data_IF_393814914965
#
_entry.id   IF_393814914965
#
_cell.length_a   1.000
_cell.length_b   1.000
_cell.length_c   1.000
_cell.angle_alpha   90.00
_cell.angle_beta   90.00
_cell.angle_gamma   90.00
#
_symmetry.space_group_name_H-M   'P 1'
#
loop_
_entity.id
_entity.type
_entity.pdbx_description
1 polymer ?
#
# COMPACT_ATOMS: atom_id res chain seq x y z
N UNK A 1 -23.55 -22.60 -60.15
CA UNK A 1 -23.20 -23.05 -58.59
C UNK A 1 -21.97 -21.92 -58.26
N UNK A 2 -22.59 -20.42 -58.27
CA UNK A 2 -21.95 -19.44 -58.12
C UNK A 2 -22.24 -18.39 -56.94
N UNK A 3 -21.06 -17.70 -56.95
CA UNK A 3 -20.81 -16.27 -55.84
C UNK A 3 -21.49 -16.43 -54.30
N UNK A 4 -21.26 -17.85 -53.39
CA UNK A 4 -21.86 -17.74 -52.27
C UNK A 4 -20.57 -17.71 -51.46
N UNK A 5 -19.31 -18.44 -52.03
CA UNK A 5 -17.64 -17.71 -51.25
C UNK A 5 -17.42 -17.23 -51.18
N UNK A 6 -17.43 -16.02 -52.31
CA UNK A 6 -16.95 -14.69 -52.23
C UNK A 6 -16.95 -13.80 -51.47
N UNK A 7 -18.80 -13.85 -51.18
CA UNK A 7 -19.24 -12.79 -50.25
C UNK A 7 -18.98 -13.24 -48.76
N UNK A 8 -19.04 -14.27 -48.37
CA UNK A 8 -18.85 -14.70 -46.64
C UNK A 8 -17.01 -14.69 -46.57
N UNK A 9 -16.26 -14.58 -47.82
CA UNK A 9 -14.71 -14.60 -47.32
C UNK A 9 -14.47 -12.92 -47.20
N UNK A 10 -15.91 -12.15 -48.29
CA UNK A 10 -15.02 -10.53 -47.83
C UNK A 10 -15.47 -10.40 -46.55
N UNK A 11 -16.85 -10.75 -46.03
CA UNK A 11 -17.71 -10.31 -44.96
C UNK A 11 -16.45 -10.84 -43.50
N UNK A 12 -15.77 -12.17 -43.72
CA UNK A 12 -14.51 -12.34 -42.82
C UNK A 12 -13.46 -11.70 -42.71
N UNK A 13 -12.78 -11.02 -43.71
CA UNK A 13 -11.71 -9.99 -44.04
C UNK A 13 -12.21 -8.99 -43.31
N UNK A 14 -13.22 -8.07 -43.53
CA UNK A 14 -14.33 -7.27 -42.99
C UNK A 14 -13.88 -7.10 -41.38
N UNK A 15 -14.46 -8.40 -41.05
CA UNK A 15 -14.53 -8.63 -39.88
C UNK A 15 -13.39 -9.03 -39.05
N UNK A 16 -12.25 -9.22 -39.51
CA UNK A 16 -11.25 -9.19 -38.96
C UNK A 16 -9.92 -8.54 -38.85
N UNK A 17 -10.44 -7.39 -39.91
CA UNK A 17 -9.99 -5.91 -39.64
C UNK A 17 -10.31 -5.33 -38.49
N UNK A 18 -12.06 -5.40 -38.68
CA UNK A 18 -12.85 -5.10 -37.47
C UNK A 18 -12.50 -5.32 -36.24
N UNK A 19 -12.24 -6.49 -35.84
CA UNK A 19 -11.61 -7.38 -34.20
C UNK A 19 -10.03 -6.28 -34.15
N UNK A 20 -9.30 -6.73 -35.34
CA UNK A 20 -7.91 -5.76 -35.22
C UNK A 20 -7.94 -4.71 -34.56
N UNK A 21 -9.32 -3.59 -34.85
CA UNK A 21 -9.18 -2.24 -34.46
C UNK A 21 -9.43 -2.02 -33.33
N UNK A 22 -10.29 -3.09 -33.14
CA UNK A 22 -11.15 -3.07 -31.66
C UNK A 22 -9.97 -3.66 -30.49
N UNK A 23 -9.26 -4.21 -31.10
CA UNK A 23 -8.09 -4.78 -29.97
C UNK A 23 -7.02 -3.43 -29.31
N UNK A 24 -6.94 -3.21 -31.03
CA UNK A 24 -5.82 -1.64 -30.65
C UNK A 24 -6.90 -0.99 -29.75
N UNK A 25 -7.98 -0.22 -29.73
CA UNK A 25 -8.52 0.47 -29.45
C UNK A 25 -8.76 0.26 -27.85
N UNK A 26 -8.43 -1.56 -27.77
CA UNK A 26 -8.39 -1.64 -26.29
C UNK A 26 -7.54 -1.77 -25.60
N UNK A 27 -6.26 -1.54 -26.15
CA UNK A 27 -4.87 -1.63 -25.54
C UNK A 27 -4.84 -0.25 -25.45
N UNK A 28 -5.11 0.73 -26.38
CA UNK A 28 -5.26 2.32 -26.19
C UNK A 28 -6.24 2.72 -25.12
N UNK A 29 -7.09 2.35 -24.97
CA UNK A 29 -8.01 2.22 -23.71
C UNK A 29 -7.46 2.33 -22.44
N UNK A 30 -6.54 0.26 -22.54
CA UNK A 30 -6.43 0.01 -21.14
C UNK A 30 -4.96 0.99 -20.41
N UNK A 31 -3.74 1.25 -21.69
CA UNK A 31 -3.02 2.67 -21.29
C UNK A 31 -3.75 3.94 -20.59
N UNK A 32 -4.52 4.15 -21.56
CA UNK A 32 -4.98 5.62 -20.93
C UNK A 32 -5.88 5.18 -19.56
N UNK A 33 -6.40 3.90 -19.38
CA UNK A 33 -6.93 4.02 -17.96
C UNK A 33 -6.04 3.46 -16.60
N UNK A 34 -4.85 2.88 -16.97
CA UNK A 34 -3.76 2.68 -16.16
C UNK A 34 -2.90 3.82 -15.83
N UNK A 35 -3.25 4.81 -16.83
CA UNK A 35 -2.41 6.39 -16.57
C UNK A 35 -3.53 7.39 -15.86
N UNK A 36 -4.63 7.69 -16.06
CA UNK A 36 -5.90 8.12 -15.17
C UNK A 36 -6.63 7.31 -13.98
N UNK A 37 -5.85 5.88 -13.70
CA UNK A 37 -6.05 5.29 -11.97
C UNK A 37 -6.08 5.92 -11.43
N UNK A 38 -6.39 6.69 -10.02
CA UNK A 38 -6.08 7.22 -9.29
C UNK A 38 -5.19 5.75 -8.48
N UNK A 39 -3.44 6.33 -8.44
CA UNK A 39 -2.49 5.65 -7.86
C UNK A 39 -2.66 5.15 -6.52
N UNK A 40 -3.42 5.91 -5.53
CA UNK A 40 -3.97 5.40 -3.96
C UNK A 40 -5.58 4.92 -4.33
N UNK A 41 -5.82 3.60 -4.10
CA UNK A 41 -6.93 2.92 -3.94
C UNK A 41 -7.41 3.59 -2.53
N UNK A 42 -8.36 4.30 -2.33
CA UNK A 42 -9.44 4.95 -1.72
C UNK A 42 -9.99 3.94 -1.09
N UNK A 43 -9.79 3.43 0.35
CA UNK A 43 -11.13 2.04 0.37
C UNK A 43 -10.64 1.06 0.98
N UNK A 44 -9.44 0.69 0.38
CA UNK A 44 -8.43 -0.72 0.92
C UNK A 44 -8.16 -0.97 2.00
N UNK A 45 -7.71 -2.03 2.74
CA UNK A 45 -7.42 -2.17 4.14
C UNK A 45 -6.15 -1.54 4.44
N UNK A 46 -5.61 -1.62 3.72
CA UNK A 46 -3.78 -0.80 3.64
C UNK A 46 -4.32 0.43 3.77
N UNK A 47 -4.94 1.34 3.01
CA UNK A 47 -5.05 2.95 3.45
C UNK A 47 -5.33 2.95 4.76
N UNK A 48 -6.39 2.29 5.45
CA UNK A 48 -6.66 2.75 7.02
C UNK A 48 -5.65 2.69 7.64
N UNK A 49 -4.85 1.40 7.80
CA UNK A 49 -3.84 0.82 8.19
C UNK A 49 -2.74 2.28 7.94
N UNK A 50 -2.58 2.33 7.07
CA UNK A 50 -1.22 3.50 6.75
C UNK A 50 -1.50 4.61 7.61
N UNK A 51 -2.67 5.28 7.62
CA UNK A 51 -3.24 6.36 8.23
C UNK A 51 -3.18 6.49 9.83
N UNK A 52 -4.10 5.19 10.10
CA UNK A 52 -4.00 4.94 11.81
C UNK A 52 -2.17 4.52 12.26
N UNK A 53 -1.52 4.00 11.14
CA UNK A 53 -0.19 4.07 12.04
C UNK A 53 1.07 5.53 11.68
N UNK A 54 0.66 5.77 10.75
CA UNK A 54 1.17 7.80 10.98
C UNK A 54 0.44 8.04 12.12
N UNK A 55 -1.00 8.31 12.20
CA UNK A 55 -1.14 9.25 13.35
C UNK A 55 -0.59 8.14 14.93
N UNK A 56 -0.38 7.14 14.92
CA UNK A 56 0.35 6.33 16.25
C UNK A 56 1.42 6.95 16.20
N UNK A 57 1.99 6.91 15.57
CA UNK A 57 4.22 7.63 14.80
C UNK A 57 4.08 8.64 15.32
N UNK A 58 3.19 9.41 14.78
CA UNK A 58 2.96 11.31 15.48
C UNK A 58 3.13 11.62 16.63
N UNK A 59 1.57 10.55 17.22
CA UNK A 59 1.30 10.74 18.99
C UNK A 59 2.51 10.12 19.37
N UNK A 60 3.07 8.89 18.99
CA UNK A 60 4.65 8.66 19.74
C UNK A 60 5.26 9.27 19.80
N UNK A 61 5.87 10.07 18.79
CA UNK A 61 7.00 10.78 19.17
C UNK A 61 6.75 12.39 19.52
N UNK A 62 5.68 12.33 19.44
CA UNK A 62 5.11 13.35 20.38
C UNK A 62 5.27 13.50 21.76
N UNK A 63 4.21 12.59 22.48
CA UNK A 63 4.67 11.64 23.74
C UNK A 63 6.29 11.60 24.21
N UNK A 64 6.75 11.00 23.13
CA UNK A 64 8.50 11.18 24.08
C UNK A 64 9.16 12.30 24.05
N UNK A 65 8.58 13.12 23.28
CA UNK A 65 8.88 14.40 23.07
C UNK A 65 8.71 14.94 24.60
N UNK A 66 7.19 15.21 24.60
CA UNK A 66 6.49 15.68 26.25
C UNK A 66 7.15 14.60 27.44
N UNK A 67 8.32 14.04 27.20
CA UNK A 67 8.64 13.00 28.39
C UNK A 67 8.02 11.94 28.98
N UNK A 68 7.10 12.02 28.07
CA UNK A 68 5.85 10.36 28.43
C UNK A 68 6.20 9.10 27.56
N UNK A 69 7.70 8.96 28.31
CA UNK A 69 8.43 7.66 27.40
C UNK A 69 7.42 6.36 26.82
N UNK A 70 7.03 5.83 28.44
CA UNK A 70 6.08 4.79 28.57
C UNK A 70 4.86 4.55 27.09
N UNK A 71 4.17 5.28 27.48
CA UNK A 71 3.22 5.24 26.50
C UNK A 71 3.55 6.36 24.51
N UNK A 72 4.55 7.40 24.64
CA UNK A 72 4.88 7.13 23.29
C UNK A 72 5.51 6.15 22.79
N UNK A 73 6.28 5.54 23.22
CA UNK A 73 7.38 4.29 22.74
C UNK A 73 6.45 2.63 22.71
N UNK A 74 5.20 2.34 23.51
CA UNK A 74 4.34 1.57 22.96
C UNK A 74 3.64 2.14 22.02
N UNK A 75 3.12 3.84 21.82
CA UNK A 75 2.01 3.89 20.12
C UNK A 75 2.71 4.20 19.26
N UNK A 76 4.56 4.54 19.54
CA UNK A 76 5.80 4.22 18.41
C UNK A 76 5.74 2.79 17.71
N UNK A 77 5.76 1.61 19.07
CA UNK A 77 5.81 0.27 18.40
C UNK A 77 4.76 -0.22 17.78
N UNK A 78 3.75 0.61 17.95
CA UNK A 78 2.24 0.24 17.24
C UNK A 78 2.43 0.37 15.88
N UNK A 79 2.31 1.51 15.65
CA UNK A 79 2.62 2.34 14.69
C UNK A 79 4.08 1.72 13.22
N UNK A 80 5.11 1.37 14.28
CA UNK A 80 6.18 0.32 13.60
C UNK A 80 5.34 -0.45 12.78
N UNK A 81 4.67 -1.34 13.76
CA UNK A 81 4.20 -2.86 13.45
C UNK A 81 2.99 -2.51 11.87
N UNK A 82 2.50 -1.08 12.31
CA UNK A 82 1.01 -1.06 11.09
C UNK A 82 2.23 -0.84 9.81
N UNK A 83 3.09 0.33 10.24
CA UNK A 83 4.25 0.16 8.22
C UNK A 83 4.65 -0.46 8.12
N UNK A 84 5.23 -1.89 8.69
CA UNK A 84 5.81 -3.45 8.45
C UNK A 84 4.49 -4.26 7.31
N UNK A 85 3.11 -3.65 8.21
CA UNK A 85 2.32 -4.42 7.05
C UNK A 85 1.80 -3.47 5.98
N UNK A 86 1.84 -2.16 5.93
CA UNK A 86 1.40 -1.43 4.71
C UNK A 86 2.91 -1.82 3.81
N UNK A 87 4.06 -1.99 4.26
CA UNK A 87 5.14 -2.77 3.35
C UNK A 87 4.83 -3.70 3.09
N UNK A 88 4.67 -4.60 3.47
CA UNK A 88 3.99 -5.81 2.70
C UNK A 88 2.79 -6.18 1.97
N UNK A 89 2.13 -5.24 2.06
CA UNK A 89 0.78 -4.88 1.36
C UNK A 89 1.19 -3.95 0.01
N UNK A 90 2.15 -3.46 0.13
CA UNK A 90 2.75 -2.46 -0.82
C UNK A 90 4.04 -3.62 -1.93
N UNK A 91 4.54 -4.53 -1.01
CA UNK A 91 5.74 -4.52 -1.82
C UNK A 91 6.94 -4.29 -1.66
N UNK A 92 6.85 -2.83 -1.02
CA UNK A 92 8.08 -2.40 -0.22
C UNK A 92 9.13 -2.47 0.69
N UNK A 93 9.92 -3.19 0.24
CA UNK A 93 11.52 -3.54 0.87
C UNK A 93 11.61 -2.25 2.15
N UNK A 94 11.86 -1.28 1.67
CA UNK A 94 12.81 -0.16 2.44
C UNK A 94 11.62 0.47 3.24
N UNK A 95 10.30 0.30 3.20
CA UNK A 95 9.50 0.34 4.27
C UNK A 95 9.34 -0.49 5.13
N UNK A 96 9.41 -1.81 4.93
CA UNK A 96 9.31 -2.96 5.63
C UNK A 96 10.42 -2.78 6.64
N UNK A 97 11.65 -2.67 6.16
CA UNK A 97 12.79 -2.68 6.81
C UNK A 97 13.45 -1.34 8.10
N UNK A 98 13.23 -0.15 7.21
CA UNK A 98 13.26 0.67 7.62
C UNK A 98 12.32 1.17 9.44
N UNK A 99 11.10 0.71 9.16
CA UNK A 99 9.89 0.39 10.01
C UNK A 99 10.44 -0.79 11.23
N UNK A 100 10.75 -1.80 11.07
CA UNK A 100 11.62 -2.65 12.03
C UNK A 100 12.91 -2.44 12.56
N UNK A 101 13.78 -1.60 11.78
CA UNK A 101 14.73 -1.58 12.42
C UNK A 101 14.61 -0.65 13.42
N UNK A 102 13.36 1.12 13.25
CA UNK A 102 13.19 2.22 14.03
C UNK A 102 12.18 1.35 15.22
N UNK A 103 11.28 0.28 15.30
CA UNK A 103 10.68 -0.36 15.84
C UNK A 103 11.41 -1.05 16.86
N UNK A 104 12.36 -1.54 16.55
CA UNK A 104 13.43 -2.40 17.72
C UNK A 104 14.25 -1.95 18.23
N UNK A 105 14.74 -0.42 17.73
CA UNK A 105 15.18 0.69 18.66
C UNK A 105 14.38 0.83 19.60
N UNK A 106 13.37 1.66 19.08
CA UNK A 106 12.33 2.06 20.52
C UNK A 106 12.09 0.42 21.23
N UNK A 107 11.88 -0.24 21.38
CA UNK A 107 11.65 -1.75 21.88
C UNK A 107 13.01 -1.97 22.71
N UNK A 108 14.04 -1.39 22.50
CA UNK A 108 15.54 -1.68 23.21
C UNK A 108 15.48 -0.69 24.30
N UNK A 109 14.81 0.52 24.05
CA UNK A 109 14.98 1.37 25.04
C UNK A 109 14.02 1.20 26.14
N UNK A 110 12.81 0.89 25.71
CA UNK A 110 11.86 0.02 26.77
C UNK A 110 12.45 -0.63 27.19
N UNK A 111 13.15 -1.91 26.73
CA UNK A 111 14.12 -2.99 27.95
C UNK A 111 15.03 -2.41 28.61
N UNK A 112 15.43 -1.20 28.24
CA UNK A 112 16.66 -0.73 29.49
C UNK A 112 16.92 -0.09 30.21
N UNK A 113 15.33 0.69 29.97
CA UNK A 113 14.66 1.47 31.27
C UNK A 113 13.56 1.06 32.17
N UNK A 114 13.74 -0.31 32.88
CA UNK A 114 12.87 -0.96 33.43
C UNK A 114 12.02 0.06 34.75
N UNK A 115 12.69 1.37 35.09
CA UNK A 115 12.17 2.05 36.24
C UNK A 115 11.07 3.15 35.69
N UNK A 116 10.98 2.73 34.54
CA UNK A 116 9.96 3.78 33.51
C UNK A 116 8.32 2.47 33.63
N UNK A 117 8.61 1.51 34.07
CA UNK A 117 7.44 0.85 34.54
C UNK A 117 7.01 0.75 35.92
N UNK A 118 7.91 0.43 36.84
CA UNK A 118 7.80 0.61 38.23
C UNK A 118 7.02 2.08 38.64
N UNK A 119 7.58 3.19 37.97
CA UNK A 119 6.74 4.22 38.67
C UNK A 119 5.45 4.37 37.84
N UNK A 120 5.11 3.18 36.80
CA UNK A 120 3.50 4.10 36.63
C UNK A 120 2.56 2.52 37.39
N UNK A 121 3.06 1.34 37.91
CA UNK A 121 2.23 -0.30 38.45
C UNK A 121 2.76 -0.03 39.61
N UNK A 122 3.88 1.11 40.34
CA UNK A 122 3.42 1.28 41.67
C UNK A 122 2.63 1.96 42.67
#
# INVERSE_FOLDING_TARGET
MHNITSKAGRLAMELSLEKKRLVQELEELQGEYDDIKPLTPTGTRDWYVKWSSMILGVVGVFLISAEIYLFGQMAYLISAIGWIYVGMQWGDRAIMIGSAISGTAVAMFLIEKPELYLRYFS
#
